data_IF_215120756132
#
_entry.id   IF_215120756132
#
_cell.length_a   1.000
_cell.length_b   1.000
_cell.length_c   1.000
_cell.angle_alpha   90.00
_cell.angle_beta   90.00
_cell.angle_gamma   90.00
#
_symmetry.space_group_name_H-M   'P 1'
#
loop_
_entity.id
_entity.type
_entity.pdbx_description
1 polymer ?
#
# COMPACT_ATOMS: atom_id res chain seq x y z
N UNK A 1 -10.30 -3.96 9.91
CA UNK A 1 -8.95 -2.63 9.75
C UNK A 1 -8.74 -3.20 8.08
N UNK A 2 -9.23 -1.96 7.29
CA UNK A 2 -8.28 -1.54 5.91
C UNK A 2 -7.33 -0.75 6.37
N UNK A 3 -5.80 -1.36 5.87
CA UNK A 3 -4.33 -0.96 5.34
C UNK A 3 -4.25 -0.74 4.04
N UNK A 4 -4.26 0.56 3.97
CA UNK A 4 -3.03 0.91 2.45
C UNK A 4 -1.58 0.53 2.71
N UNK A 5 -1.37 0.41 1.87
CA UNK A 5 0.70 0.33 2.02
C UNK A 5 1.01 0.28 0.47
N UNK A 6 1.75 1.50 0.22
CA UNK A 6 2.30 2.81 -0.47
C UNK A 6 3.95 2.09 -0.57
N UNK A 7 4.13 1.39 -1.89
CA UNK A 7 5.82 1.34 -2.16
C UNK A 7 6.20 2.52 -2.83
N UNK A 8 6.17 3.11 -2.00
CA UNK A 8 7.13 4.80 -2.53
C UNK A 8 8.79 4.34 -3.14
N UNK A 9 9.02 3.38 -2.52
CA UNK A 9 10.85 3.16 -2.43
C UNK A 9 11.58 4.19 -2.31
N UNK A 10 11.20 4.90 -1.70
CA UNK A 10 11.75 5.98 -1.10
C UNK A 10 12.33 6.09 0.70
N UNK A 11 11.96 4.77 0.89
CA UNK A 11 12.36 3.69 2.26
C UNK A 11 13.87 3.10 1.94
N UNK A 12 14.80 3.17 2.35
CA UNK A 12 16.18 2.45 2.35
C UNK A 12 16.08 1.34 2.89
N UNK A 13 15.46 0.99 4.08
CA UNK A 13 15.19 -0.17 4.54
C UNK A 13 13.75 -0.68 4.73
N UNK A 14 13.18 -1.11 3.68
CA UNK A 14 12.09 -1.34 2.92
C UNK A 14 11.46 -2.69 3.21
N UNK A 15 12.68 -3.56 3.22
CA UNK A 15 12.76 -4.77 3.68
C UNK A 15 11.93 -4.82 5.05
N UNK A 16 12.64 -4.77 5.92
CA UNK A 16 12.54 -4.79 7.24
C UNK A 16 10.99 -4.70 7.33
N UNK A 17 10.92 -3.27 7.19
CA UNK A 17 8.83 -2.89 6.90
C UNK A 17 7.90 -4.13 6.40
N UNK A 18 8.62 -4.45 5.39
CA UNK A 18 7.40 -5.14 4.17
C UNK A 18 7.72 -6.60 5.23
N UNK A 19 8.59 -6.82 5.73
CA UNK A 19 8.37 -8.46 6.63
C UNK A 19 7.84 -7.90 7.73
N UNK A 20 7.46 -7.04 8.19
CA UNK A 20 6.89 -6.45 9.41
C UNK A 20 5.15 -6.59 8.85
N UNK A 21 5.08 -5.81 7.90
CA UNK A 21 4.06 -5.86 6.95
C UNK A 21 3.29 -6.84 6.54
N UNK A 22 4.18 -8.01 6.23
CA UNK A 22 3.32 -9.57 5.86
C UNK A 22 2.76 -10.12 7.01
N UNK A 23 3.19 -9.80 8.63
CA UNK A 23 3.05 -10.65 9.47
C UNK A 23 1.09 -9.91 9.47
N UNK A 24 0.71 -8.73 9.18
CA UNK A 24 -0.98 -7.98 9.68
C UNK A 24 -1.62 -8.71 8.58
N UNK A 25 -1.01 -9.48 7.08
CA UNK A 25 -1.82 -9.53 5.96
C UNK A 25 -3.18 -10.49 6.82
N UNK A 26 -2.88 -11.52 7.40
CA UNK A 26 -3.55 -12.61 7.92
C UNK A 26 -4.81 -12.08 8.62
N UNK A 27 -4.50 -10.82 9.68
CA UNK A 27 -5.78 -10.45 10.33
C UNK A 27 -6.38 -8.75 9.57
N UNK A 28 -5.84 -8.36 8.66
CA UNK A 28 -6.40 -6.98 8.76
C UNK A 28 -6.52 -7.42 6.57
N UNK A 29 -7.52 -6.36 5.88
CA UNK A 29 -7.58 -6.49 4.62
C UNK A 29 -6.08 -5.27 4.55
N UNK A 30 -5.34 -5.86 3.81
CA UNK A 30 -4.38 -4.72 3.13
C UNK A 30 -4.02 -5.08 1.95
N UNK A 31 -4.04 -3.43 1.23
CA UNK A 31 -3.93 -2.88 -0.22
C UNK A 31 -2.93 -2.49 -0.88
N UNK A 32 -1.96 -3.21 -1.60
CA UNK A 32 -0.44 -3.01 -1.90
C UNK A 32 -0.85 -2.65 -3.09
N UNK A 33 -0.17 -1.03 -3.07
CA UNK A 33 0.44 -0.58 -4.43
C UNK A 33 1.84 0.13 -4.37
N UNK A 34 2.02 -0.36 -5.65
CA UNK A 34 3.50 0.19 -6.29
C UNK A 34 4.10 1.52 -6.88
N UNK A 35 3.98 2.75 -6.10
CA UNK A 35 4.37 3.76 -6.98
C UNK A 35 5.76 3.72 -7.76
N UNK A 36 5.89 2.89 -7.59
CA UNK A 36 7.79 2.82 -8.13
C UNK A 36 6.84 2.95 -9.37
N UNK A 37 6.29 2.46 -10.05
CA UNK A 37 5.47 2.21 -11.40
C UNK A 37 4.11 3.02 -11.79
N UNK A 38 4.53 3.29 -13.11
CA UNK A 38 3.38 4.55 -13.69
C UNK A 38 2.36 3.59 -13.86
N UNK A 39 1.46 4.22 -12.82
CA UNK A 39 0.17 3.75 -12.50
C UNK A 39 -0.87 3.69 -14.27
N UNK A 40 -1.17 2.61 -15.35
CA UNK A 40 -1.50 3.08 -16.69
C UNK A 40 -2.57 3.22 -16.86
N UNK A 41 -3.36 3.27 -16.07
CA UNK A 41 -4.72 3.97 -16.61
C UNK A 41 -5.52 5.18 -15.12
N UNK A 42 -6.51 5.58 -15.73
CA UNK A 42 -7.77 6.21 -15.16
C UNK A 42 -8.31 5.22 -13.90
N UNK A 43 -8.60 4.60 -14.28
CA UNK A 43 -8.93 3.40 -13.75
C UNK A 43 -8.14 3.02 -12.31
N UNK A 44 -7.38 2.50 -12.60
CA UNK A 44 -6.51 2.17 -11.33
C UNK A 44 -6.39 3.50 -10.73
N UNK A 45 -6.03 4.43 -10.94
CA UNK A 45 -6.16 5.93 -10.21
C UNK A 45 -7.49 5.86 -9.57
N UNK A 46 -8.35 5.90 -9.87
CA UNK A 46 -9.19 5.83 -9.49
C UNK A 46 -9.55 4.80 -7.91
N UNK A 47 -9.23 3.45 -8.40
CA UNK A 47 -9.10 2.25 -7.14
C UNK A 47 -8.23 2.59 -6.30
N UNK A 48 -7.39 3.47 -6.65
CA UNK A 48 -6.16 3.53 -5.76
C UNK A 48 -6.55 4.66 -5.07
N UNK A 49 -7.39 5.82 -5.45
CA UNK A 49 -8.18 7.11 -4.44
C UNK A 49 -9.00 6.34 -3.94
N UNK A 50 -9.88 5.84 -4.27
CA UNK A 50 -11.07 4.88 -3.11
C UNK A 50 -10.88 3.85 -1.92
N UNK A 51 -9.18 3.07 -2.10
CA UNK A 51 -8.73 2.04 -1.49
C UNK A 51 -8.02 3.23 -0.31
N UNK A 52 -7.39 4.26 -0.76
CA UNK A 52 -6.88 5.22 0.09
C UNK A 52 -7.86 6.30 1.03
N UNK A 53 -8.99 6.31 0.32
CA UNK A 53 -10.52 7.02 1.55
C UNK A 53 -11.29 5.98 2.46
N UNK A 54 -10.82 4.89 1.78
CA UNK A 54 -11.34 3.57 2.68
C UNK A 54 -10.85 3.13 3.42
N UNK A 55 -9.38 3.37 3.58
CA UNK A 55 -8.50 2.71 4.27
C UNK A 55 -8.20 3.22 6.09
N UNK A 56 -8.59 3.24 7.21
CA UNK A 56 -8.27 3.21 8.05
C UNK A 56 -6.70 3.48 8.79
N UNK A 57 -5.71 2.59 8.10
CA UNK A 57 -4.52 3.19 8.01
C UNK A 57 -3.33 3.00 6.47
N UNK A 58 -2.53 4.13 6.34
CA UNK A 58 -1.66 4.32 5.31
C UNK A 58 -0.57 4.13 5.68
N UNK A 59 0.11 3.64 5.22
CA UNK A 59 1.54 2.97 5.82
C UNK A 59 2.53 3.13 4.29
N UNK A 60 3.55 4.32 3.91
CA UNK A 60 4.25 4.21 3.17
C UNK A 60 5.70 4.18 3.31
N UNK A 61 5.92 2.89 2.30
CA UNK A 61 8.01 2.41 2.18
C UNK A 61 8.30 2.63 1.30
#
# INVERSE_FOLDING_TARGET
MNVAILETGLFPDSETVLDALNHLEPVHYVYRYDLRKPIPSAEEWDQLIDALCTSDRIISV
#
